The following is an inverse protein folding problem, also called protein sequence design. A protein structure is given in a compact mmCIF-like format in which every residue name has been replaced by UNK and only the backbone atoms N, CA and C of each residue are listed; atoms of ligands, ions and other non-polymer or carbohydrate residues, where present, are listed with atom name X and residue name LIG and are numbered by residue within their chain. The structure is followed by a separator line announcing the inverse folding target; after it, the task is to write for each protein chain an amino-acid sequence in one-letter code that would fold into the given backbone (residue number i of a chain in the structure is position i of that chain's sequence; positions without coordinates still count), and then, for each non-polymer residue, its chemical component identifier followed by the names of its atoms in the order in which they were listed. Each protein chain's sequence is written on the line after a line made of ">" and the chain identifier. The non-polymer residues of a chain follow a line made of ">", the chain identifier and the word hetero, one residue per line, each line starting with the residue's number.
data_IF_015886999468
#
_entry.id   IF_015886999468
#
_cell.length_a   1.000
_cell.length_b   1.000
_cell.length_c   1.000
_cell.angle_alpha   90.00
_cell.angle_beta   90.00
_cell.angle_gamma   90.00
#
_symmetry.space_group_name_H-M   'P 1'
#
loop_
_entity.id
_entity.type
_entity.pdbx_description
1 polymer ?
#
# COMPACT_ATOMS: atom_id res chain seq x y z
N UNK A 1 1.72 9.97 19.24
CA UNK A 1 1.36 9.20 20.80
C UNK A 1 1.28 8.36 20.85
N UNK A 2 2.28 7.47 21.67
CA UNK A 2 2.58 5.82 21.88
C UNK A 2 0.93 5.40 22.43
N UNK A 3 0.67 4.15 21.01
CA UNK A 3 -0.62 3.53 20.99
C UNK A 3 -0.49 2.65 22.26
N UNK A 4 -1.26 2.74 23.75
CA UNK A 4 -0.93 1.85 24.53
C UNK A 4 -1.40 0.61 24.23
N UNK A 5 -0.75 -0.36 25.20
CA UNK A 5 -0.81 -1.50 24.31
C UNK A 5 -0.68 -2.22 23.26
N UNK A 6 0.32 -1.50 22.82
CA UNK A 6 0.90 -2.17 21.12
C UNK A 6 2.06 -1.82 21.02
N UNK A 7 2.60 -2.92 20.21
CA UNK A 7 4.40 -3.04 20.32
C UNK A 7 4.69 -2.12 19.43
N UNK A 8 5.28 -1.34 19.06
CA UNK A 8 5.95 -0.22 18.29
C UNK A 8 7.38 -0.87 17.45
N UNK A 9 8.03 -0.84 18.36
CA UNK A 9 9.88 -0.82 17.63
C UNK A 9 10.20 -2.88 17.81
N UNK A 10 9.33 -3.15 18.39
CA UNK A 10 9.64 -4.55 19.07
C UNK A 10 10.86 -5.14 19.42
N UNK A 11 11.83 -4.04 20.05
CA UNK A 11 12.93 -3.79 20.19
C UNK A 11 13.10 -5.01 21.96
N UNK A 12 12.21 -4.93 22.64
CA UNK A 12 12.12 -5.81 23.90
C UNK A 12 11.58 -7.14 23.78
N UNK A 13 11.44 -7.66 21.97
CA UNK A 13 11.10 -8.76 21.82
C UNK A 13 9.46 -9.20 22.18
N UNK A 14 8.53 -7.68 22.55
CA UNK A 14 7.02 -7.82 23.19
C UNK A 14 6.46 -8.06 21.62
N UNK A 15 4.98 -8.78 21.65
CA UNK A 15 3.77 -8.77 20.66
C UNK A 15 2.99 -8.34 20.90
N UNK A 16 3.11 -7.72 21.98
CA UNK A 16 1.66 -6.67 22.69
C UNK A 16 0.84 -6.07 21.95
N UNK A 17 -0.06 -6.37 21.76
CA UNK A 17 -1.50 -6.18 20.85
C UNK A 17 -1.51 -6.23 19.11
N UNK A 18 -0.54 -6.92 18.83
CA UNK A 18 -0.56 -8.00 17.66
C UNK A 18 -1.11 -9.11 17.78
N UNK A 19 -1.68 -9.53 16.42
CA UNK A 19 -2.39 -10.75 16.27
C UNK A 19 -2.16 -11.10 14.71
N UNK A 20 -1.86 -12.70 14.46
CA UNK A 20 -1.55 -13.06 12.85
C UNK A 20 -2.91 -13.94 12.45
N UNK A 21 -3.54 -13.66 11.43
CA UNK A 21 -4.62 -14.48 10.90
C UNK A 21 -3.39 -15.29 9.60
N UNK A 22 -2.69 -15.05 9.30
CA UNK A 22 -1.84 -15.73 7.87
C UNK A 22 -1.67 -17.09 8.72
N UNK A 23 -2.09 -17.99 7.93
CA UNK A 23 -1.86 -19.72 7.75
C UNK A 23 -0.24 -20.34 8.67
N UNK A 24 0.36 -18.95 8.59
CA UNK A 24 1.94 -19.00 8.87
C UNK A 24 1.75 -19.78 10.14
N UNK A 25 2.47 -20.97 10.68
CA UNK A 25 2.96 -21.34 12.00
C UNK A 25 4.10 -20.81 12.15
N UNK A 26 4.85 -20.18 11.87
CA UNK A 26 6.15 -19.38 11.96
C UNK A 26 5.85 -18.05 12.41
N UNK A 27 5.48 -17.34 13.80
CA UNK A 27 5.21 -16.53 14.51
C UNK A 27 6.46 -15.94 15.20
N UNK A 28 7.46 -15.03 14.62
CA UNK A 28 8.38 -15.09 15.67
C UNK A 28 7.90 -13.46 16.01
N UNK A 29 7.87 -13.17 17.66
CA UNK A 29 8.15 -12.23 17.46
C UNK A 29 9.68 -11.72 17.51
N UNK A 30 10.42 -10.80 17.15
CA UNK A 30 11.49 -10.40 17.48
C UNK A 30 12.94 -10.90 17.12
N UNK A 31 12.86 -11.18 16.24
CA UNK A 31 14.75 -11.72 16.05
C UNK A 31 15.72 -10.74 15.62
N UNK A 32 16.54 -10.49 17.01
CA UNK A 32 17.63 -10.12 17.14
C UNK A 32 18.53 -9.84 16.00
N UNK A 33 19.12 -8.66 15.32
CA UNK A 33 20.24 -8.45 14.66
C UNK A 33 20.70 -9.75 13.55
N UNK A 34 20.48 -10.31 13.35
CA UNK A 34 21.16 -11.74 12.26
C UNK A 34 19.98 -11.66 10.98
N UNK A 35 20.03 -10.37 10.67
CA UNK A 35 19.11 -9.91 9.38
C UNK A 35 19.76 -8.84 8.69
N UNK A 36 21.38 -9.61 8.22
CA UNK A 36 21.84 -8.57 7.20
C UNK A 36 21.32 -8.10 6.27
N UNK A 37 20.30 -8.65 5.90
CA UNK A 37 19.49 -8.19 5.01
C UNK A 37 18.28 -7.33 5.48
N UNK A 38 18.28 -6.86 6.51
CA UNK A 38 17.52 -5.64 7.10
C UNK A 38 18.57 -4.56 7.58
N UNK A 39 18.03 -3.32 7.02
CA UNK A 39 18.65 -2.25 7.56
C UNK A 39 18.13 -1.74 8.49
N UNK A 40 17.70 -2.43 9.36
CA UNK A 40 16.94 -2.10 10.81
C UNK A 40 17.84 -2.69 11.75
N UNK A 41 18.45 -1.82 13.28
CA UNK A 41 19.20 -2.04 14.37
C UNK A 41 17.86 -2.25 15.60
N UNK A 42 18.43 -3.78 15.69
CA UNK A 42 17.24 -4.39 16.82
C UNK A 42 16.01 -5.24 16.65
N UNK A 43 15.57 -5.76 17.71
CA UNK A 43 14.00 -6.41 16.74
C UNK A 43 13.34 -6.05 15.69
N UNK A 44 12.53 -7.18 15.27
CA UNK A 44 11.59 -6.45 14.37
C UNK A 44 9.92 -7.24 14.35
N UNK A 45 9.36 -7.23 13.97
CA UNK A 45 8.14 -8.39 13.43
C UNK A 45 8.78 -9.15 12.20
N UNK A 46 8.59 -10.62 12.56
CA UNK A 46 8.78 -11.23 11.04
C UNK A 46 7.70 -12.41 11.18
N UNK A 47 7.34 -12.61 9.92
CA UNK A 47 6.75 -13.58 9.97
C UNK A 47 7.27 -14.67 8.53
N UNK A 48 7.79 -16.14 8.63
CA UNK A 48 7.84 -16.40 7.86
C UNK A 48 7.32 -18.05 7.62
N UNK A 49 7.88 -18.49 6.37
CA UNK A 49 7.38 -20.38 6.45
C UNK A 49 8.37 -20.69 4.70
N UNK A 50 8.70 -21.92 4.82
CA UNK A 50 10.11 -22.72 4.18
C UNK A 50 8.71 -22.62 2.90
N UNK A 51 7.26 -22.73 3.11
CA UNK A 51 6.63 -22.78 2.08
C UNK A 51 5.46 -21.58 2.28
N UNK A 52 5.21 -21.31 1.15
CA UNK A 52 3.80 -20.19 1.26
C UNK A 52 3.02 -20.57 2.11
N UNK A 53 2.79 -19.51 3.10
CA UNK A 53 1.72 -18.71 3.67
C UNK A 53 0.26 -18.90 2.66
N UNK A 54 -0.83 -18.92 3.80
CA UNK A 54 -2.23 -18.44 3.25
C UNK A 54 -2.15 -17.14 3.12
N UNK A 55 -3.19 -16.30 2.60
CA UNK A 55 -3.70 -14.77 2.57
C UNK A 55 -3.99 -14.90 4.37
N UNK A 56 -3.93 -13.16 4.67
CA UNK A 56 -4.28 -13.37 5.98
C UNK A 56 -3.83 -11.97 6.53
N UNK A 57 -3.70 -11.58 7.46
CA UNK A 57 -3.83 -10.49 8.14
C UNK A 57 -2.81 -10.87 8.97
N UNK A 58 -1.49 -9.79 9.61
CA UNK A 58 -0.92 -9.37 10.38
C UNK A 58 -1.05 -7.73 11.57
N UNK A 59 -1.89 -7.57 12.21
CA UNK A 59 -3.14 -6.48 13.10
C UNK A 59 -3.18 -6.07 14.30
N UNK A 60 -3.09 -4.73 14.56
CA UNK A 60 -3.03 -4.28 15.85
C UNK A 60 -4.51 -3.80 15.73
N UNK A 61 -4.91 -3.40 16.58
CA UNK A 61 -6.53 -2.31 16.72
C UNK A 61 -5.79 -1.86 18.05
N UNK A 62 -6.10 -0.44 17.98
CA UNK A 62 -6.01 0.37 18.73
C UNK A 62 -7.50 1.04 18.94
N UNK A 63 -8.01 1.49 20.04
CA UNK A 63 -9.08 1.88 20.91
C UNK A 63 -9.19 3.31 21.68
N UNK A 64 -9.99 3.77 21.67
CA UNK A 64 -10.58 5.34 22.31
C UNK A 64 -9.51 6.21 21.71
N UNK A 65 -9.70 6.15 20.53
CA UNK A 65 -9.13 7.12 19.75
C UNK A 65 -9.73 8.22 19.40
N UNK A 66 -9.47 9.39 19.28
CA UNK A 66 -10.31 10.74 19.38
C UNK A 66 -10.60 10.70 17.44
N UNK A 67 -12.21 11.35 16.75
CA UNK A 67 -12.20 11.44 15.81
C UNK A 67 -11.13 12.41 15.30
N UNK A 68 -10.88 12.13 13.84
CA UNK A 68 -10.12 12.87 13.46
C UNK A 68 -8.82 12.32 12.49
N UNK A 69 -8.01 12.75 11.78
CA UNK A 69 -6.96 12.60 10.81
C UNK A 69 -5.97 11.94 11.43
N UNK A 70 -5.29 10.20 11.37
CA UNK A 70 -4.27 9.43 11.80
C UNK A 70 -3.23 9.20 10.59
N UNK A 71 -1.83 9.28 10.65
CA UNK A 71 -0.96 9.15 9.84
C UNK A 71 -0.47 7.87 10.19
N UNK A 72 -0.66 6.08 9.74
CA UNK A 72 0.35 5.37 9.98
C UNK A 72 1.47 5.00 9.59
N UNK A 73 2.59 4.73 10.28
CA UNK A 73 3.86 5.02 9.63
C UNK A 73 4.48 3.40 10.40
N UNK A 74 5.16 2.74 9.05
CA UNK A 74 5.86 1.00 9.23
C UNK A 74 7.11 1.53 8.64
N UNK A 75 7.74 0.43 8.60
CA UNK A 75 8.91 0.04 7.74
C UNK A 75 8.64 -1.34 7.70
N UNK A 76 8.00 -2.08 6.24
CA UNK A 76 7.45 -3.00 5.64
C UNK A 76 8.19 -3.41 4.68
N UNK A 77 8.02 -4.51 4.39
CA UNK A 77 8.43 -5.68 3.63
C UNK A 77 7.91 -6.92 3.48
N UNK A 78 8.15 -7.35 1.90
CA UNK A 78 7.24 -8.86 1.71
C UNK A 78 8.72 -9.24 0.83
N UNK A 79 8.41 -10.45 0.80
CA UNK A 79 9.34 -11.64 -0.54
C UNK A 79 8.15 -10.99 -1.56
N UNK A 80 7.11 -11.23 -1.93
CA UNK A 80 5.94 -11.06 -3.27
C UNK A 80 5.49 -9.21 -3.42
N UNK A 81 6.28 -8.84 -4.34
CA UNK A 81 5.63 -7.65 -4.88
C UNK A 81 4.34 -8.28 -5.33
N UNK A 82 3.28 -6.96 -4.88
CA UNK A 82 2.03 -7.22 -5.88
C UNK A 82 0.82 -7.92 -5.41
N UNK A 83 1.15 -8.22 -4.03
CA UNK A 83 0.01 -9.08 -2.63
C UNK A 83 0.03 -8.69 -1.34
N UNK A 84 0.78 -7.65 -1.15
CA UNK A 84 1.32 -7.32 0.56
C UNK A 84 0.76 -6.10 0.77
N UNK A 85 -0.29 -5.40 1.60
CA UNK A 85 -0.12 -4.53 1.80
C UNK A 85 -0.12 -3.94 3.13
N UNK A 86 0.08 -3.04 3.44
CA UNK A 86 -0.02 -1.67 4.73
C UNK A 86 -1.11 -1.32 4.73
N UNK A 87 -1.72 -1.52 5.57
CA UNK A 87 -3.40 -0.96 5.84
C UNK A 87 -3.66 -0.28 7.17
N UNK A 88 -4.17 0.52 7.08
CA UNK A 88 -4.99 1.29 7.86
C UNK A 88 -6.63 1.45 8.10
N UNK A 89 -7.28 0.71 8.71
CA UNK A 89 -9.32 0.76 8.52
C UNK A 89 -9.29 0.21 6.77
N UNK A 90 -9.67 1.30 6.05
CA UNK A 90 -10.52 0.70 4.65
C UNK A 90 -9.10 1.09 3.62
N UNK A 91 -8.26 1.64 3.98
CA UNK A 91 -6.80 2.39 3.25
C UNK A 91 -5.79 1.31 3.08
N UNK A 92 -5.50 1.37 2.07
CA UNK A 92 -4.44 -0.11 1.36
C UNK A 92 -3.66 0.83 0.83
N UNK A 93 -2.18 0.46 0.90
CA UNK A 93 -0.74 0.94 0.74
C UNK A 93 -0.02 -0.36 -0.32
N UNK A 94 0.63 -0.54 -1.56
CA UNK A 94 1.26 -1.29 -1.73
C UNK A 94 2.66 -1.98 -1.04
N UNK A 95 2.97 -2.87 -0.65
CA UNK A 95 4.38 -2.93 -0.04
C UNK A 95 5.28 -3.60 -1.42
N UNK A 96 6.09 -2.24 -1.98
CA UNK A 96 7.03 -2.57 -2.77
C UNK A 96 8.03 -2.98 -2.18
N UNK A 97 8.93 -2.97 -1.20
CA UNK A 97 9.95 -3.78 -0.69
C UNK A 97 10.09 -5.18 -0.54
N UNK A 98 11.38 -5.25 -0.91
CA UNK A 98 11.77 -6.95 -1.03
C UNK A 98 12.72 -7.17 0.33
N UNK A 99 13.33 -5.59 0.94
CA UNK A 99 13.68 -5.35 2.41
C UNK A 99 13.00 -4.48 3.34
N UNK A 100 13.39 -4.28 4.28
CA UNK A 100 13.46 -3.33 5.06
C UNK A 100 14.21 -1.78 4.52
N UNK A 101 13.63 -0.78 4.30
CA UNK A 101 14.19 0.47 3.75
C UNK A 101 14.43 1.05 4.68
N UNK A 102 15.07 1.64 5.97
CA UNK A 102 14.85 2.34 6.87
C UNK A 102 14.34 3.68 6.70
N UNK A 103 15.56 4.30 5.45
CA UNK A 103 15.25 5.57 5.27
C UNK A 103 14.13 5.83 4.60
N UNK A 104 13.30 4.90 3.88
CA UNK A 104 11.68 4.91 3.26
C UNK A 104 10.64 4.37 4.30
N UNK A 105 10.39 4.35 5.16
CA UNK A 105 8.95 4.28 5.63
C UNK A 105 8.14 4.45 5.14
N UNK A 106 7.27 3.35 5.15
CA UNK A 106 5.83 3.66 4.40
C UNK A 106 4.48 4.34 5.75
N UNK A 107 4.18 5.15 4.55
CA UNK A 107 3.01 6.06 5.45
C UNK A 107 1.61 5.19 4.50
N UNK A 108 0.48 5.58 5.73
CA UNK A 108 -0.64 5.66 5.66
C UNK A 108 -1.92 6.38 6.04
N UNK A 109 -2.74 7.42 5.42
CA UNK A 109 -3.64 7.81 6.06
C UNK A 109 -5.48 7.06 6.27
N UNK A 110 -5.79 7.42 7.84
CA UNK A 110 -6.89 6.91 8.28
C UNK A 110 -7.97 8.25 8.64
N UNK A 111 -8.83 8.07 8.24
CA UNK A 111 -9.78 8.87 9.54
C UNK A 111 -10.59 8.12 10.14
N UNK A 112 -10.53 8.48 11.72
CA UNK A 112 -11.15 8.06 12.50
C UNK A 112 -12.61 8.16 12.95
N UNK A 113 -13.62 7.25 12.99
CA UNK A 113 -15.24 7.95 13.22
C UNK A 113 -15.84 7.61 14.19
N UNK A 114 -14.82 6.09 14.87
CA UNK A 114 -15.96 5.44 15.80
C UNK A 114 -14.99 5.28 16.91
N UNK A 115 -13.70 5.75 17.49
CA UNK A 115 -12.46 5.58 18.33
C UNK A 115 -11.88 4.14 17.84
N UNK A 116 -12.26 3.65 17.03
CA UNK A 116 -11.07 2.32 16.94
C UNK A 116 -10.37 2.91 15.47
N UNK A 117 -8.99 1.94 15.08
CA UNK A 117 -8.46 1.69 14.05
C UNK A 117 -7.85 0.49 14.00
N UNK A 118 -8.29 -0.65 13.35
CA UNK A 118 -7.41 -1.34 12.74
C UNK A 118 -5.86 -1.47 11.66
N UNK A 119 -4.96 -1.68 12.18
CA UNK A 119 -3.44 -1.15 10.94
C UNK A 119 -2.94 -2.48 11.01
N UNK A 120 -1.84 -2.72 10.41
CA UNK A 120 -1.26 -3.39 10.10
C UNK A 120 -0.46 -4.04 8.64
N UNK A 121 -0.62 -4.87 8.22
CA UNK A 121 0.43 -5.91 6.97
C UNK A 121 -1.53 -6.91 6.44
N UNK A 122 -1.75 -6.52 5.65
CA UNK A 122 -2.38 -7.86 4.29
C UNK A 122 -2.05 -8.21 3.63
N UNK A 123 -2.03 -9.53 3.49
CA UNK A 123 -1.39 -10.67 2.54
C UNK A 123 -2.81 -11.12 1.85
N UNK A 124 -2.69 -10.18 0.37
CA UNK A 124 -4.02 -10.93 -0.16
C UNK A 124 -3.40 -11.87 -1.15
N UNK A 125 -2.35 -12.49 -1.70
CA UNK A 125 -2.13 -13.29 -2.41
C UNK A 125 -1.67 -14.84 -2.25
N UNK A 126 -1.64 -16.14 -2.42
CA UNK A 126 -0.78 -16.97 -2.41
C UNK A 126 0.72 -16.61 -2.63
N UNK A 127 1.41 -17.23 -2.02
CA UNK A 127 2.70 -17.14 -2.86
C UNK A 127 4.15 -16.69 -1.76
N UNK A 128 3.82 -15.91 -1.01
CA UNK A 128 4.66 -14.95 0.01
C UNK A 128 4.87 -15.94 1.11
N UNK A 129 5.97 -16.35 1.30
CA UNK A 129 6.66 -16.95 2.06
C UNK A 129 7.49 -15.87 3.67
N UNK A 130 7.52 -14.70 3.56
CA UNK A 130 8.31 -14.09 4.11
C UNK A 130 7.87 -12.33 4.32
N UNK A 131 7.29 -11.69 5.49
CA UNK A 131 6.93 -10.60 5.78
C UNK A 131 7.72 -9.75 6.89
N UNK A 132 7.90 -8.77 6.51
CA UNK A 132 8.48 -8.16 8.24
C UNK A 132 7.50 -6.51 8.37
N UNK A 133 7.62 -6.13 9.56
CA UNK A 133 7.02 -4.81 10.01
C UNK A 133 8.51 -4.83 11.42
N UNK A 134 8.04 -3.16 11.49
CA UNK A 134 8.82 -2.77 12.29
C UNK A 134 8.68 -0.95 11.91
N UNK A 135 9.46 -0.46 13.59
CA UNK A 135 9.16 1.62 13.52
C UNK A 135 7.63 1.64 13.43
N UNK A 136 6.62 1.19 14.03
CA UNK A 136 5.51 1.36 13.83
C UNK A 136 5.33 2.60 14.73
N UNK A 137 4.46 3.53 14.02
CA UNK A 137 4.05 4.70 14.75
C UNK A 137 2.39 4.99 14.10
N UNK A 138 1.28 5.33 15.05
CA UNK A 138 0.27 6.03 14.96
C UNK A 138 0.50 7.46 15.13
N UNK A 139 0.22 8.69 14.31
CA UNK A 139 0.44 9.93 14.70
C UNK A 139 -1.03 10.58 14.44
N UNK A 140 -1.75 11.25 15.48
CA UNK A 140 -2.77 11.98 15.32
C UNK A 140 -2.48 13.49 15.19
N UNK A 141 -2.86 13.42 14.08
CA UNK A 141 -3.24 14.77 12.99
C UNK A 141 -4.03 15.80 13.46
N UNK A 142 -5.18 15.94 14.60
CA UNK A 142 -6.46 16.78 14.70
C UNK A 142 -7.72 16.26 14.13
N UNK A 143 -8.68 16.79 14.46
CA UNK A 143 -9.69 16.75 13.96
C UNK A 143 -10.60 18.09 13.13
N UNK A 144 -9.70 19.13 12.67
CA UNK A 144 -9.52 20.61 12.39
C UNK A 144 -9.08 20.64 11.07
N UNK A 145 -9.78 21.48 9.95
CA UNK A 145 -9.52 21.76 8.61
C UNK A 145 -8.28 21.20 8.30
N UNK A 146 -7.12 21.76 9.33
CA UNK A 146 -6.09 22.04 8.80
C UNK A 146 -5.09 20.53 8.46
N UNK A 147 -5.74 19.71 9.53
CA UNK A 147 -5.23 18.50 9.48
C UNK A 147 -5.85 17.39 8.53
N UNK A 148 -7.05 17.79 8.03
CA UNK A 148 -7.45 17.02 6.27
C UNK A 148 -6.79 17.59 5.66
N UNK A 149 -6.48 19.05 5.48
CA UNK A 149 -5.80 19.97 4.06
C UNK A 149 -4.54 19.30 3.79
N UNK A 150 -3.95 19.45 5.21
CA UNK A 150 -2.64 18.78 5.52
C UNK A 150 -2.63 17.23 4.76
N UNK A 151 -3.88 16.06 5.17
CA UNK A 151 -3.32 15.27 4.70
C UNK A 151 -3.76 14.84 3.32
N UNK A 152 -4.36 15.85 2.85
CA UNK A 152 -5.20 15.75 0.93
C UNK A 152 -3.49 16.03 0.53
N UNK A 153 -3.23 17.32 0.65
CA UNK A 153 -2.12 17.96 0.19
C UNK A 153 -0.95 16.49 -0.22
N UNK A 154 -0.46 15.97 1.18
CA UNK A 154 0.63 15.17 0.72
C UNK A 154 0.50 13.83 0.12
N UNK A 155 -1.17 13.01 0.10
CA UNK A 155 -1.67 12.44 -0.84
C UNK A 155 -1.44 12.09 -1.82
N UNK A 156 -1.91 13.86 -2.29
CA UNK A 156 -1.67 14.53 -4.12
C UNK A 156 -0.54 14.90 -4.38
N UNK A 157 0.75 14.84 -3.49
CA UNK A 157 1.42 15.30 -3.54
C UNK A 157 2.40 14.34 -4.40
N UNK A 158 2.37 12.93 -3.16
CA UNK A 158 2.74 11.60 -3.27
C UNK A 158 2.77 10.70 -4.52
N UNK A 159 1.05 11.16 -5.10
CA UNK A 159 0.28 10.59 -6.51
C UNK A 159 0.94 11.18 -8.03
N UNK A 160 1.36 10.20 -8.43
CA UNK A 160 2.28 9.92 -10.14
C UNK A 160 0.78 11.08 -10.60
N UNK A 161 1.80 11.81 -11.32
CA UNK A 161 1.21 13.55 -12.50
C UNK A 161 0.47 12.27 -13.59
N UNK A 162 -1.06 11.18 -13.33
CA UNK A 162 -1.46 10.43 -14.12
C UNK A 162 -2.49 11.01 -15.50
N UNK A 163 -2.65 12.32 -15.27
CA UNK A 163 -2.93 13.09 -16.72
C UNK A 163 -2.00 13.35 -17.72
N UNK A 164 -0.87 14.21 -16.82
CA UNK A 164 0.64 14.21 -17.29
C UNK A 164 0.81 13.03 -18.13
N UNK A 165 1.12 12.34 -17.53
CA UNK A 165 1.49 10.91 -17.93
C UNK A 165 0.98 10.32 -18.95
N UNK A 166 -0.43 10.03 -18.68
CA UNK A 166 -1.12 10.18 -20.36
C UNK A 166 -1.26 10.80 -21.23
N UNK A 167 -1.38 12.03 -20.96
CA UNK A 167 -0.88 12.74 -21.86
C UNK A 167 0.40 13.06 -23.12
N UNK A 168 0.93 12.99 -22.57
CA UNK A 168 2.62 12.83 -22.87
C UNK A 168 3.01 11.05 -23.80
N UNK A 169 1.91 10.26 -23.47
CA UNK A 169 2.10 9.45 -23.40
C UNK A 169 3.18 8.25 -23.16
N UNK A 170 3.56 8.85 -22.06
CA UNK A 170 4.47 7.89 -20.86
C UNK A 170 3.69 7.05 -20.13
N UNK A 171 2.57 7.14 -20.26
CA UNK A 171 1.78 6.03 -19.29
C UNK A 171 0.09 5.16 -20.02
N UNK A 172 -0.21 4.34 -20.12
CA UNK A 172 -1.37 3.92 -20.80
C UNK A 172 -2.21 2.98 -20.00
N UNK A 173 -3.71 3.32 -19.70
CA UNK A 173 -4.31 2.62 -19.05
C UNK A 173 -6.03 1.89 -19.74
N UNK A 174 -7.03 1.87 -18.54
CA UNK A 174 -8.11 1.33 -19.36
C UNK A 174 -8.80 2.79 -18.76
N UNK A 175 -9.64 3.54 -20.05
CA UNK A 175 -10.53 4.83 -19.48
C UNK A 175 -11.75 4.97 -18.59
N UNK A 176 -11.99 3.77 -18.25
CA UNK A 176 -12.96 3.62 -17.02
C UNK A 176 -12.25 3.95 -16.03
N UNK A 177 -10.91 3.30 -15.62
CA UNK A 177 -9.76 3.17 -13.97
C UNK A 177 -10.14 4.73 -14.19
N UNK A 178 -9.26 5.05 -15.07
CA UNK A 178 -9.09 6.63 -15.15
C UNK A 178 -9.84 7.45 -14.84
N UNK A 179 -11.14 7.16 -15.36
CA UNK A 179 -12.50 8.25 -15.11
C UNK A 179 -12.74 8.33 -13.69
N UNK A 180 -12.62 6.85 -13.02
CA UNK A 180 -13.03 6.38 -11.34
C UNK A 180 -12.35 7.12 -10.81
N UNK A 181 -10.49 7.07 -11.34
CA UNK A 181 -9.98 7.76 -10.27
C UNK A 181 -9.61 9.17 -10.22
N UNK A 182 -9.99 9.84 -11.24
CA UNK A 182 -10.37 11.12 -11.54
C UNK A 182 -11.79 11.54 -10.60
N UNK A 183 -12.86 11.29 -10.38
CA UNK A 183 -13.62 10.89 -9.94
C UNK A 183 -13.45 10.95 -8.08
N UNK A 184 -12.72 10.07 -7.93
CA UNK A 184 -12.45 10.47 -7.11
C UNK A 184 -11.73 11.01 -5.94
N UNK A 185 -10.26 11.06 -6.94
CA UNK A 185 -9.38 12.64 -6.72
C UNK A 185 -9.80 13.77 -6.19
N UNK A 186 -11.30 13.90 -6.90
CA UNK A 186 -11.82 15.41 -7.24
C UNK A 186 -12.97 15.32 -6.12
N UNK A 187 -13.18 14.15 -5.60
CA UNK A 187 -14.31 13.76 -4.27
C UNK A 187 -13.37 14.06 -3.03
N UNK A 188 -12.33 13.54 -3.23
CA UNK A 188 -11.39 13.80 -1.98
C UNK A 188 -10.89 14.82 -1.91
N UNK A 189 -10.63 15.77 -2.98
CA UNK A 189 -10.30 17.13 -3.17
C UNK A 189 -10.76 18.30 -2.37
N UNK A 190 -12.13 18.52 -3.10
CA UNK A 190 -13.03 19.16 -2.64
C UNK A 190 -13.20 18.86 -0.82
N UNK A 191 -13.75 17.89 -0.27
CA UNK A 191 -12.91 17.68 0.83
C UNK A 191 -12.59 18.31 1.90
N UNK A 192 -11.37 18.18 1.16
CA UNK A 192 -9.76 18.95 2.04
C UNK A 192 -9.18 19.71 1.59
N UNK A 193 -10.13 20.61 1.00
CA UNK A 193 -10.03 22.18 0.22
C UNK A 193 -11.09 23.15 0.89
N UNK A 194 -12.29 22.70 1.24
CA UNK A 194 -13.21 23.54 2.05
C UNK A 194 -13.05 23.80 3.49
N UNK A 195 -13.25 25.12 3.96
CA UNK A 195 -13.50 25.10 4.96
C UNK A 195 -15.22 24.56 5.69
N UNK A 196 -15.01 23.28 6.30
CA UNK A 196 -15.91 22.79 6.65
C UNK A 196 -16.63 23.29 7.85
N UNK A 197 -17.56 24.08 7.70
CA UNK A 197 -18.85 24.73 8.74
C UNK A 197 -19.81 23.78 9.53
N UNK A 198 -19.34 22.09 8.62
CA UNK A 198 -20.50 21.55 9.17
C UNK A 198 -20.10 20.91 10.50
N UNK A 199 -20.98 19.98 10.97
CA UNK A 199 -20.55 19.37 12.24
C UNK A 199 -19.18 18.53 12.10
N UNK A 200 -18.33 18.10 13.30
CA UNK A 200 -16.87 17.58 12.95
C UNK A 200 -17.33 16.00 12.60
N UNK A 201 -17.87 15.31 13.55
CA UNK A 201 -18.26 14.38 12.72
C UNK A 201 -18.74 13.77 11.72
N UNK A 202 -19.69 14.49 11.51
CA UNK A 202 -20.33 13.97 9.55
C UNK A 202 -19.22 14.63 9.18
N UNK A 203 -18.24 15.38 9.02
CA UNK A 203 -17.64 15.71 8.08
C UNK A 203 -16.41 14.94 8.18
N UNK A 204 -15.80 14.22 9.18
CA UNK A 204 -14.98 13.27 9.51
C UNK A 204 -15.43 11.79 8.82
N UNK A 205 -16.83 11.54 8.87
CA UNK A 205 -17.15 10.39 8.12
C UNK A 205 -17.13 10.65 6.43
N UNK A 206 -17.43 11.93 5.84
CA UNK A 206 -17.25 11.94 4.48
C UNK A 206 -15.94 12.34 3.80
N UNK A 207 -15.39 12.58 4.94
CA UNK A 207 -13.96 12.38 4.02
C UNK A 207 -13.09 11.08 4.58
N UNK A 208 -13.67 10.14 5.29
CA UNK A 208 -13.27 8.61 5.30
C UNK A 208 -13.67 8.06 4.25
N UNK A 209 -15.14 8.14 3.95
CA UNK A 209 -15.27 7.92 2.84
C UNK A 209 -14.57 7.88 1.38
N UNK A 210 -14.60 9.37 0.93
CA UNK A 210 -13.85 9.42 0.18
C UNK A 210 -12.35 9.55 0.03
N UNK A 211 -11.86 9.41 1.13
CA UNK A 211 -10.30 9.28 1.29
C UNK A 211 -10.40 7.30 1.16
N UNK A 212 -10.95 6.26 1.62
CA UNK A 212 -10.91 4.85 0.95
C UNK A 212 -11.29 4.62 -0.72
N UNK A 213 -12.15 5.29 -1.39
CA UNK A 213 -12.64 5.61 -2.51
C UNK A 213 -11.50 5.95 -3.56
N UNK A 214 -10.98 7.32 -2.81
CA UNK A 214 -9.85 7.74 -3.68
C UNK A 214 -8.32 6.26 -3.64
N UNK A 215 -8.36 5.77 -2.36
CA UNK A 215 -6.88 4.78 -2.22
C UNK A 215 -7.03 3.91 -2.97
N UNK A 216 -8.92 2.91 -3.34
CA UNK A 216 -8.96 1.80 -3.95
C UNK A 216 -8.98 2.27 -5.56
N UNK A 217 -8.94 3.60 -6.16
CA UNK A 217 -9.41 4.32 -6.93
C UNK A 217 -7.52 4.91 -7.56
N UNK A 218 -7.14 5.06 -6.90
CA UNK A 218 -5.31 5.05 -7.06
C UNK A 218 -5.02 3.78 -7.32
N UNK A 219 -5.10 2.62 -6.09
CA UNK A 219 -4.30 1.72 -6.72
C UNK A 219 -4.72 0.80 -7.61
N UNK A 220 -6.36 0.89 -8.19
CA UNK A 220 -6.05 0.36 -9.44
C UNK A 220 -6.08 0.83 -10.83
N UNK A 221 -5.90 2.45 -10.63
CA UNK A 221 -5.24 3.13 -11.17
C UNK A 221 -3.74 2.68 -11.63
N UNK A 222 -3.01 2.32 -10.74
CA UNK A 222 -1.52 2.05 -10.48
C UNK A 222 -1.35 0.67 -11.74
N UNK A 223 -2.03 -0.14 -10.82
CA UNK A 223 -2.38 -2.10 -11.36
C UNK A 223 -2.87 -1.93 -13.36
N UNK A 224 -3.53 -0.79 -13.31
CA UNK A 224 -3.91 -1.02 -15.24
C UNK A 224 -2.97 -0.39 -16.01
N UNK A 225 -1.88 0.72 -15.43
CA UNK A 225 -0.81 1.64 -16.02
C UNK A 225 0.41 0.43 -16.01
N UNK A 226 0.33 -0.52 -14.87
CA UNK A 226 1.46 -1.12 -14.75
C UNK A 226 0.86 -2.57 -15.56
N UNK A 227 -0.35 -3.03 -16.13
CA UNK A 227 -0.59 -3.87 -16.72
C UNK A 227 -0.04 -4.15 -18.39
N UNK A 228 -0.42 -2.49 -18.59
CA UNK A 228 -0.30 -2.13 -20.20
C UNK A 228 1.19 -1.83 -20.24
N UNK A 229 2.14 -1.39 -19.00
CA UNK A 229 3.78 -1.69 -19.49
C UNK A 229 4.00 -3.12 -19.41
N UNK A 230 3.32 -3.65 -18.63
CA UNK A 230 3.76 -5.22 -19.05
C UNK A 230 3.75 -5.48 -20.70
N UNK A 231 2.02 -5.13 -20.97
CA UNK A 231 1.87 -5.37 -22.53
C UNK A 231 2.52 -5.12 -23.41
N UNK A 232 3.03 -3.65 -23.40
CA UNK A 232 3.85 -2.94 -24.41
C UNK A 232 5.12 -3.75 -24.19
N UNK A 233 5.37 -3.58 -23.11
CA UNK A 233 7.37 -4.43 -23.16
C UNK A 233 6.87 -5.87 -23.96
N UNK A 234 5.92 -6.53 -23.74
CA UNK A 234 5.91 -8.07 -24.30
C UNK A 234 5.50 -7.51 -25.58
N UNK A 235 4.99 -6.58 -26.41
CA UNK A 235 4.65 -6.33 -27.76
C UNK A 235 6.28 -6.30 -28.24
N UNK A 236 6.86 -5.43 -27.68
CA UNK A 236 7.77 -4.93 -28.31
C UNK A 236 9.06 -6.28 -28.49
N UNK A 237 8.84 -6.84 -27.13
CA UNK A 237 9.58 -8.36 -27.24
C UNK A 237 9.51 -9.42 -28.38
N UNK A 238 7.90 -9.40 -28.60
CA UNK A 238 7.91 -10.16 -29.73
C UNK A 238 7.59 -9.37 -31.47
N UNK A 239 7.88 -7.75 -31.34
CA UNK A 239 8.21 -7.11 -32.81
C UNK A 239 9.90 -7.48 -32.83
N UNK A 240 11.22 -7.52 -32.10
CA UNK A 240 11.89 -7.28 -31.99
C UNK A 240 12.43 -8.85 -32.57
N UNK A 241 11.36 -10.42 -32.04
CA UNK A 241 11.85 -11.61 -32.33
C UNK A 241 11.25 -11.18 -33.79
N UNK A 242 10.16 -11.04 -34.12
CA UNK A 242 9.73 -10.92 -35.32
C UNK A 242 10.77 -10.68 -36.35
N UNK A 243 11.74 -9.31 -35.96
CA UNK A 243 12.54 -8.57 -36.88
C UNK A 243 13.70 -9.30 -37.22
N UNK A 244 14.10 -9.43 -35.99
CA UNK A 244 15.31 -10.60 -35.96
C UNK A 244 15.86 -11.70 -37.10
N UNK A 245 14.08 -12.55 -37.08
CA UNK A 245 13.74 -14.06 -37.75
C UNK A 245 13.76 -13.81 -39.03
N UNK A 246 14.56 -14.13 -39.99
CA UNK A 246 14.61 -13.60 -41.67
C UNK A 246 13.80 -14.74 -42.21
N UNK A 247 13.04 -14.62 -43.65
CA UNK A 247 12.20 -14.98 -44.38
C UNK A 247 12.74 -16.88 -44.48
N UNK A 248 14.40 -16.74 -44.32
CA UNK A 248 14.89 -18.32 -44.81
C UNK A 248 14.87 -19.11 -43.64
N UNK A 249 14.20 -18.24 -42.38
CA UNK A 249 14.43 -19.24 -41.23
C UNK A 249 13.08 -20.36 -40.66
N UNK A 250 13.52 -21.50 -40.21
CA UNK A 250 12.14 -22.85 -40.48
C UNK A 250 11.06 -22.04 -39.37
N UNK A 251 11.99 -21.47 -38.32
CA UNK A 251 10.88 -20.50 -37.30
C UNK A 251 9.73 -19.48 -38.13
N UNK A 252 9.61 -19.09 -39.08
CA UNK A 252 9.19 -17.88 -39.97
C UNK A 252 7.97 -19.18 -40.61
N UNK A 253 8.67 -20.19 -41.24
CA UNK A 253 7.51 -20.67 -41.96
C UNK A 253 6.79 -21.48 -40.91
N UNK A 254 6.65 -21.61 -39.71
CA UNK A 254 6.10 -22.30 -38.93
C UNK A 254 4.85 -21.18 -38.67
N UNK A 255 5.21 -19.75 -38.61
CA UNK A 255 4.47 -18.85 -38.16
C UNK A 255 3.30 -18.50 -39.57
N UNK A 256 3.86 -19.09 -40.46
CA UNK A 256 2.62 -18.69 -41.58
C UNK A 256 2.21 -19.85 -41.89
N UNK A 257 1.98 -21.05 -40.83
CA UNK A 257 1.18 -22.13 -40.97
C UNK A 257 -0.19 -21.59 -40.14
N UNK A 258 -0.09 -21.04 -38.86
CA UNK A 258 -0.59 -20.38 -38.03
C UNK A 258 -2.10 -19.23 -38.61
#
# INVERSE_FOLDING_TARGET
>A
LPIIGIASDFNDGSFAGWTSSSGASNKQAAKGNDAKDFAVTGNHYENWNWDAFSVGKVSATATNLPVGVYKFNALAFTTTVGGTFLYAGENQKLVTSTQIDVEKPMSIYAVVTDGTLEMGLDVQVKGTNWIGLDNVALLYLGDHNDAYIAMGEEIFEAEPDYEALLAEGEAYCQQSVYDAYKKAKDALMVLTIVDASTGADEYAVEVAKALAAFNAASLAMSESVAAYDVYFKKYAEANEWLNSTTSESDEVNLLADY
#
